data_IF_131310777397
#
_entry.id   IF_131310777397
#
_cell.length_a   1.000
_cell.length_b   1.000
_cell.length_c   1.000
_cell.angle_alpha   90.00
_cell.angle_beta   90.00
_cell.angle_gamma   90.00
#
_symmetry.space_group_name_H-M   'P 1'
#
loop_
_entity.id
_entity.type
_entity.pdbx_description
1 polymer ?
#
# COMPACT_ATOMS: atom_id res chain seq x y z
N UNK A 1 26.13 7.48 3.60
CA UNK A 1 26.31 6.10 2.61
C UNK A 1 24.99 5.41 2.57
N UNK A 2 24.14 5.52 1.58
CA UNK A 2 23.49 4.40 1.02
C UNK A 2 23.83 3.25 0.85
N UNK A 3 23.54 2.05 1.54
CA UNK A 3 22.99 0.93 0.82
C UNK A 3 22.56 0.98 -0.53
N UNK A 4 23.41 0.39 -1.30
CA UNK A 4 22.35 -0.29 -2.57
C UNK A 4 21.29 -1.40 -2.29
N UNK A 5 20.06 -0.87 -1.73
CA UNK A 5 19.12 -1.48 -1.53
C UNK A 5 18.57 -2.38 -2.70
N UNK A 6 18.61 -3.17 -2.61
CA UNK A 6 17.92 -4.47 -3.27
C UNK A 6 16.28 -4.18 -3.71
N UNK A 7 16.29 -4.04 -4.68
CA UNK A 7 14.79 -3.21 -5.27
C UNK A 7 13.63 -4.44 -5.84
N UNK A 8 12.70 -4.22 -4.75
CA UNK A 8 11.87 -5.36 -5.78
C UNK A 8 10.99 -5.60 -6.64
N UNK A 9 11.11 -7.07 -7.29
CA UNK A 9 10.67 -6.84 -8.27
C UNK A 9 9.17 -7.38 -8.39
N UNK A 10 8.49 -6.57 -9.61
CA UNK A 10 6.86 -7.12 -9.56
C UNK A 10 7.40 -8.17 -10.23
N UNK A 11 6.29 -9.57 -9.78
CA UNK A 11 6.21 -10.91 -10.50
C UNK A 11 5.28 -10.36 -12.01
N UNK A 12 4.24 -9.33 -11.46
CA UNK A 12 3.46 -9.39 -13.06
C UNK A 12 3.94 -8.43 -13.71
N UNK A 13 4.45 -7.33 -13.17
CA UNK A 13 4.93 -6.65 -14.96
C UNK A 13 6.69 -6.30 -15.25
N UNK A 14 7.03 -7.29 -13.40
CA UNK A 14 8.84 -6.98 -14.12
C UNK A 14 9.01 -5.90 -14.06
N UNK A 15 8.70 -4.84 -13.06
CA UNK A 15 9.02 -3.67 -12.91
C UNK A 15 10.27 -3.44 -11.34
N UNK A 16 10.80 -3.03 -11.13
CA UNK A 16 11.53 -2.45 -9.93
C UNK A 16 10.75 -1.84 -9.20
N UNK A 17 10.48 -1.69 -7.79
CA UNK A 17 9.69 -1.29 -7.08
C UNK A 17 10.39 -0.90 -5.64
N UNK A 18 10.09 0.40 -4.98
CA UNK A 18 10.61 0.62 -3.54
C UNK A 18 9.47 0.79 -2.48
N UNK A 19 8.17 0.64 -2.99
CA UNK A 19 6.92 0.46 -2.46
C UNK A 19 5.85 -0.01 -2.88
N UNK A 20 4.69 -0.77 -1.75
CA UNK A 20 3.58 -1.32 -2.23
C UNK A 20 2.56 -0.09 -2.19
N UNK A 21 1.16 -0.49 -2.76
CA UNK A 21 0.16 0.86 -2.69
C UNK A 21 -0.55 -0.58 -1.79
N UNK A 22 -1.34 0.22 -0.45
CA UNK A 22 -1.72 -0.81 0.31
C UNK A 22 -3.42 -0.31 0.53
N UNK A 23 -4.30 -1.24 -0.21
CA UNK A 23 -6.15 -0.82 -0.30
C UNK A 23 -6.48 -1.37 1.23
N UNK A 24 -7.33 -0.71 1.96
CA UNK A 24 -8.16 -1.21 2.88
C UNK A 24 -9.55 -1.03 2.71
N UNK A 25 -9.91 -2.54 3.16
CA UNK A 25 -11.43 -2.58 2.72
C UNK A 25 -12.22 -3.06 3.81
N UNK A 26 -13.93 -2.48 3.61
CA UNK A 26 -14.57 -2.51 4.85
C UNK A 26 -14.09 -1.95 6.03
N UNK A 27 -13.35 -0.68 6.04
CA UNK A 27 -13.24 0.66 6.62
C UNK A 27 -14.27 1.76 6.67
N UNK A 28 -14.46 2.41 7.42
CA UNK A 28 -14.79 3.77 7.80
C UNK A 28 -13.53 5.04 7.15
N UNK A 29 -14.08 5.76 6.51
CA UNK A 29 -13.31 6.94 6.47
C UNK A 29 -14.10 8.30 6.77
N UNK A 30 -12.99 8.71 8.23
CA UNK A 30 -13.76 10.59 8.82
C UNK A 30 -13.22 11.10 8.27
N UNK A 31 -14.22 12.49 7.91
CA UNK A 31 -13.30 13.72 7.21
C UNK A 31 -14.22 14.68 7.91
N UNK A 32 -13.48 15.59 8.26
CA UNK A 32 -14.34 17.32 8.71
C UNK A 32 -15.06 17.70 7.41
N UNK A 33 -16.75 18.20 6.94
CA UNK A 33 -16.64 18.68 6.00
C UNK A 33 -17.10 20.08 6.64
N UNK A 34 -16.25 21.01 5.87
CA UNK A 34 -16.50 22.98 6.45
C UNK A 34 -17.58 23.33 5.52
N UNK A 35 -18.24 22.67 4.69
CA UNK A 35 -19.21 23.45 3.65
C UNK A 35 -18.42 23.85 1.97
N UNK A 36 -17.14 23.73 1.60
CA UNK A 36 -16.11 24.12 0.70
C UNK A 36 -15.36 22.62 0.35
N UNK A 37 -14.42 21.95 1.35
CA UNK A 37 -13.61 21.22 1.53
C UNK A 37 -13.42 20.12 2.40
N UNK A 38 -13.06 19.15 2.19
CA UNK A 38 -12.99 17.88 2.87
C UNK A 38 -11.29 17.82 3.58
N UNK A 39 -11.09 17.72 5.06
CA UNK A 39 -10.11 17.26 5.76
C UNK A 39 -10.26 15.77 6.49
N UNK A 40 -9.47 15.41 6.03
CA UNK A 40 -8.95 13.87 6.79
C UNK A 40 -8.63 13.51 7.68
N UNK A 41 -9.35 13.04 8.72
CA UNK A 41 -9.44 12.63 10.41
C UNK A 41 -8.23 11.53 10.66
N UNK A 42 -9.06 10.23 9.51
CA UNK A 42 -8.94 9.22 10.03
C UNK A 42 -9.11 8.04 9.49
N UNK A 43 -9.22 6.76 9.07
CA UNK A 43 -9.31 5.61 8.98
C UNK A 43 -9.79 4.47 9.83
N UNK A 44 -11.07 3.90 9.96
CA UNK A 44 -11.13 3.03 10.88
C UNK A 44 -12.29 2.59 10.81
N UNK A 45 -11.43 1.00 11.86
CA UNK A 45 -11.90 -0.42 10.87
C UNK A 45 -10.81 -0.95 9.85
N UNK A 46 -11.58 -1.74 8.60
CA UNK A 46 -10.81 -2.51 7.47
C UNK A 46 -10.91 -3.71 8.18
N UNK A 47 -11.45 -5.07 7.47
CA UNK A 47 -11.98 -5.86 7.34
C UNK A 47 -10.67 -7.05 6.58
N UNK A 48 -10.08 -6.22 5.06
CA UNK A 48 -9.36 -6.44 4.35
C UNK A 48 -8.00 -5.71 4.12
N UNK A 49 -7.07 -6.10 3.83
CA UNK A 49 -5.73 -5.30 3.57
C UNK A 49 -5.66 -5.73 2.27
N UNK A 50 -4.96 -5.41 0.80
CA UNK A 50 -4.49 -5.94 -0.37
C UNK A 50 -3.46 -4.55 -0.35
N UNK A 51 -1.71 -5.60 -0.47
CA UNK A 51 -0.34 -4.68 -0.54
C UNK A 51 -0.21 -4.82 -2.65
N UNK A 52 -0.54 -4.09 -3.43
CA UNK A 52 -0.25 -4.14 -4.41
C UNK A 52 0.78 -3.30 -5.01
N UNK A 53 1.01 -3.63 -6.20
CA UNK A 53 2.13 -3.61 -7.22
C UNK A 53 1.69 -1.59 -7.68
N UNK A 54 2.92 -0.36 -7.51
CA UNK A 54 2.37 0.85 -7.40
C UNK A 54 1.77 1.05 -8.91
N UNK A 55 3.14 -0.12 -9.73
CA UNK A 55 2.95 0.47 -11.26
C UNK A 55 1.56 -0.26 -12.33
N UNK A 56 1.23 -1.53 -11.75
CA UNK A 56 0.38 -2.79 -12.74
C UNK A 56 -0.48 -3.12 -11.82
N UNK A 57 -0.84 -2.66 -10.32
CA UNK A 57 -2.11 -2.65 -9.53
C UNK A 57 -2.24 -4.25 -8.97
N UNK A 58 -1.54 -4.98 -9.63
CA UNK A 58 -1.17 -6.22 -9.54
C UNK A 58 -1.43 -6.82 -8.11
N UNK A 59 -2.15 -7.27 -7.03
CA UNK A 59 -2.01 -7.93 -5.68
C UNK A 59 -0.30 -8.78 -5.81
N UNK A 60 -0.06 -8.55 -4.67
CA UNK A 60 1.34 -9.11 -4.11
C UNK A 60 1.21 -10.15 -2.79
N UNK A 61 0.41 -9.67 -1.99
CA UNK A 61 -0.28 -10.09 -1.10
C UNK A 61 -1.27 -9.79 0.10
N UNK A 62 -1.96 -10.14 0.69
CA UNK A 62 -2.95 -9.41 1.86
C UNK A 62 -2.01 -9.72 3.25
N UNK A 63 -1.34 -10.04 3.69
CA UNK A 63 -0.16 -10.14 4.52
C UNK A 63 0.85 -8.73 4.96
N UNK A 64 0.56 -8.31 5.49
CA UNK A 64 1.76 -7.46 5.97
C UNK A 64 3.40 -7.57 6.53
N UNK A 65 3.57 -8.98 6.72
CA UNK A 65 4.91 -9.43 7.15
C UNK A 65 5.14 -9.21 5.55
N UNK A 66 4.36 -10.34 4.89
CA UNK A 66 5.20 -10.79 3.75
C UNK A 66 5.15 -9.77 3.00
N UNK A 67 4.84 -8.27 3.21
CA UNK A 67 4.51 -7.13 2.22
C UNK A 67 6.30 -6.59 2.32
N UNK A 68 6.15 -6.86 4.13
CA UNK A 68 7.85 -6.14 4.22
C UNK A 68 8.71 -7.03 3.82
N UNK A 69 8.65 -8.17 4.22
CA UNK A 69 9.61 -9.17 3.66
C UNK A 69 9.70 -9.28 2.03
N UNK A 70 8.77 -9.36 0.89
CA UNK A 70 8.89 -8.78 -0.37
C UNK A 70 9.83 -7.30 -0.83
N UNK A 71 9.45 -6.53 0.16
CA UNK A 71 10.53 -5.20 0.16
C UNK A 71 11.66 -5.17 0.24
N UNK A 72 12.36 -6.22 1.49
CA UNK A 72 13.30 -6.42 2.04
C UNK A 72 14.60 -7.41 1.40
N UNK A 73 13.64 -8.05 0.58
CA UNK A 73 14.41 -8.94 -0.53
C UNK A 73 14.34 -10.30 0.36
#
# INVERSE_FOLDING_TARGET
MRGEGRLAICPNCGKEITFLKNYIHGCMVEYNFDGESYEFIRCVGGTLEEFCCPECGYKITEDEQQARKFLKG
#
